data_IF_341656591120
#
_entry.id   IF_341656591120
#
_cell.length_a   1.000
_cell.length_b   1.000
_cell.length_c   1.000
_cell.angle_alpha   90.00
_cell.angle_beta   90.00
_cell.angle_gamma   90.00
#
_symmetry.space_group_name_H-M   'P 1'
#
loop_
_entity.id
_entity.type
_entity.pdbx_description
1 polymer ?
#
# COMPACT_ATOMS: atom_id res chain seq x y z
N UNK A 1 5.69 -10.25 -9.31
CA UNK A 1 5.56 -9.84 -11.03
C UNK A 1 5.75 -8.81 -10.97
N UNK A 2 6.70 -8.18 -11.44
CA UNK A 2 6.74 -6.32 -11.96
C UNK A 2 5.01 -5.99 -12.75
N UNK A 3 4.86 -5.01 -11.86
CA UNK A 3 3.63 -4.35 -12.65
C UNK A 3 3.83 -4.10 -14.06
N UNK A 4 2.67 -4.35 -15.01
CA UNK A 4 2.40 -3.97 -16.33
C UNK A 4 1.04 -3.16 -16.36
N UNK A 5 0.71 -2.67 -15.19
CA UNK A 5 -0.38 -1.18 -15.93
C UNK A 5 0.22 -0.44 -14.33
N UNK A 6 -1.24 0.59 -14.57
CA UNK A 6 -1.10 2.05 -13.81
C UNK A 6 -1.36 1.78 -11.97
N UNK A 7 -0.68 0.76 -11.23
CA UNK A 7 -0.92 0.50 -10.16
C UNK A 7 0.34 -0.69 -9.84
N UNK A 8 0.85 -0.69 -8.32
CA UNK A 8 2.14 -1.73 -7.68
C UNK A 8 1.12 -2.41 -7.16
N UNK A 9 1.31 -3.81 -6.67
CA UNK A 9 0.38 -4.39 -5.63
C UNK A 9 2.06 -4.76 -4.69
N UNK A 10 1.65 -4.15 -3.45
CA UNK A 10 2.56 -4.36 -2.49
C UNK A 10 2.09 -5.37 -1.22
N UNK A 11 3.06 -6.73 -1.41
CA UNK A 11 2.90 -7.94 -0.13
C UNK A 11 3.08 -7.62 1.18
N UNK A 12 2.59 -7.75 1.87
CA UNK A 12 2.95 -7.62 3.15
C UNK A 12 3.27 -9.13 3.76
N UNK A 13 4.27 -9.02 5.37
CA UNK A 13 4.32 -10.34 5.82
C UNK A 13 3.06 -11.25 6.18
N UNK A 14 1.91 -10.39 6.43
CA UNK A 14 0.86 -11.04 6.84
C UNK A 14 -0.42 -9.95 6.66
N UNK A 15 -1.78 -10.38 6.68
CA UNK A 15 -2.65 -9.79 6.48
C UNK A 15 -3.23 -9.05 7.73
N UNK A 16 -2.58 -9.47 8.60
CA UNK A 16 -2.77 -7.83 9.86
C UNK A 16 -2.10 -6.62 9.55
N UNK A 17 -0.46 -7.22 9.24
CA UNK A 17 0.12 -6.02 8.68
C UNK A 17 0.12 -4.77 7.27
N UNK A 18 -0.79 -5.74 6.62
CA UNK A 18 -1.66 -5.27 5.80
C UNK A 18 -2.61 -4.05 6.06
N UNK A 19 -3.14 -4.97 6.61
CA UNK A 19 -4.53 -3.86 7.34
C UNK A 19 -3.84 -3.15 8.25
N UNK A 20 -2.95 -3.12 9.20
CA UNK A 20 -2.61 -2.04 9.64
C UNK A 20 -1.70 -0.78 9.16
N UNK A 21 -1.01 -1.45 7.59
CA UNK A 21 -0.33 -0.68 6.83
C UNK A 21 -1.32 0.44 6.00
N UNK A 22 -2.30 0.07 5.57
CA UNK A 22 -3.79 0.55 5.11
C UNK A 22 -4.79 1.50 6.09
N UNK A 23 -4.68 1.01 7.49
CA UNK A 23 -4.85 1.89 8.43
C UNK A 23 -4.16 3.45 8.23
N UNK A 24 -2.94 2.89 9.16
CA UNK A 24 -2.05 3.68 8.74
C UNK A 24 -2.10 5.01 7.77
N UNK A 25 -1.81 4.58 6.25
CA UNK A 25 -1.83 4.92 5.53
C UNK A 25 -3.16 6.22 5.30
N UNK A 26 -4.08 5.57 5.83
CA UNK A 26 -5.64 6.46 5.44
C UNK A 26 -5.55 7.49 6.54
N UNK A 27 -4.21 7.21 7.53
CA UNK A 27 -4.29 8.82 8.68
C UNK A 27 -3.59 9.68 8.21
N UNK A 28 -2.59 9.07 7.02
CA UNK A 28 -2.15 10.50 6.46
C UNK A 28 -2.91 10.87 4.99
N UNK A 29 -4.12 10.31 5.06
CA UNK A 29 -4.68 11.08 3.78
C UNK A 29 -4.32 9.96 2.79
N UNK A 30 -3.40 9.14 2.49
CA UNK A 30 -3.49 8.12 1.42
C UNK A 30 -4.46 6.76 1.17
N UNK A 31 -5.51 7.19 0.53
CA UNK A 31 -6.13 5.84 0.08
C UNK A 31 -5.92 5.24 -0.78
N UNK A 32 -5.36 3.71 -0.38
CA UNK A 32 -5.27 2.47 -1.11
C UNK A 32 -6.38 1.22 -0.99
N UNK A 33 -6.09 0.44 -1.88
CA UNK A 33 -6.74 -0.47 -1.84
C UNK A 33 -6.77 -1.99 -1.70
N UNK A 34 -6.99 -2.04 -0.44
CA UNK A 34 -6.95 -4.09 -0.22
C UNK A 34 -7.19 -4.81 -1.08
N UNK A 35 -6.96 -5.75 -0.95
CA UNK A 35 -7.39 -6.86 -2.52
C UNK A 35 -7.52 -8.20 -1.72
N UNK A 36 -7.81 -8.52 -0.36
CA UNK A 36 -8.28 -9.65 0.47
C UNK A 36 -9.30 -10.48 -0.52
N UNK A 37 -9.95 -9.37 -0.69
CA UNK A 37 -11.25 -10.13 -1.89
C UNK A 37 -11.23 -11.16 -2.94
N UNK A 38 -9.71 -10.53 -3.44
CA UNK A 38 -9.36 -11.67 -4.88
C UNK A 38 -8.49 -12.39 -4.08
N UNK A 39 -8.38 -13.28 -2.98
CA UNK A 39 -7.15 -13.86 -2.59
C UNK A 39 -5.72 -13.79 -2.18
N UNK A 40 -5.93 -12.14 -1.84
CA UNK A 40 -4.45 -12.06 -1.43
C UNK A 40 -5.00 -10.94 -0.39
N UNK A 41 -4.96 -11.42 1.15
CA UNK A 41 -5.20 -10.88 2.13
C UNK A 41 -4.30 -9.95 2.70
N UNK A 42 -2.76 -10.71 2.30
CA UNK A 42 -1.48 -9.90 2.69
C UNK A 42 -1.18 -8.38 1.11
N UNK A 43 -1.78 -8.28 0.83
CA UNK A 43 -1.66 -7.25 -0.31
C UNK A 43 -2.29 -5.96 -0.35
N UNK A 44 -1.60 -5.32 -0.33
CA UNK A 44 -2.34 -3.86 -0.94
C UNK A 44 -2.04 -3.47 -2.69
N UNK A 45 -3.13 -3.22 -3.21
CA UNK A 45 -3.07 -2.66 -4.59
C UNK A 45 -2.93 -0.75 -4.41
N UNK A 46 -1.61 -0.24 -4.78
CA UNK A 46 -1.40 1.43 -5.17
C UNK A 46 -1.55 1.91 -6.22
N UNK A 47 -2.01 2.45 -6.87
CA UNK A 47 -2.33 3.13 -7.80
C UNK A 47 -1.05 3.90 -8.02
N UNK A 48 -0.27 4.05 -8.86
CA UNK A 48 0.71 5.27 -9.54
C UNK A 48 0.22 6.50 -10.08
N UNK A 49 0.19 7.50 -8.94
CA UNK A 49 0.24 8.91 -9.00
C UNK A 49 1.16 9.79 -9.62
N UNK A 50 0.64 11.24 -9.44
CA UNK A 50 1.44 12.38 -9.69
C UNK A 50 3.05 11.81 -8.98
N UNK A 51 4.19 12.84 -9.00
CA UNK A 51 5.78 12.42 -8.55
C UNK A 51 5.12 13.15 -7.13
N UNK A 52 4.69 13.83 -6.76
CA UNK A 52 3.92 14.25 -5.18
C UNK A 52 3.60 13.41 -4.48
N UNK A 53 2.40 12.22 -5.17
CA UNK A 53 1.48 12.08 -4.58
C UNK A 53 2.40 10.46 -4.24
N UNK A 54 3.24 10.03 -4.93
CA UNK A 54 4.14 8.94 -4.77
C UNK A 54 5.07 8.99 -3.84
N UNK A 55 5.85 9.84 -3.51
CA UNK A 55 6.88 10.29 -2.46
C UNK A 55 6.08 10.28 -1.43
N UNK A 56 4.51 10.75 -1.24
CA UNK A 56 3.87 10.46 0.37
C UNK A 56 3.68 9.43 0.06
N UNK A 57 3.39 8.53 -0.76
CA UNK A 57 3.17 7.13 -0.25
C UNK A 57 4.31 6.64 0.10
N UNK A 58 5.59 7.04 -0.37
CA UNK A 58 7.05 6.30 0.21
C UNK A 58 7.49 6.85 1.11
N UNK A 59 7.41 7.45 1.12
CA UNK A 59 8.12 8.50 2.99
C UNK A 59 6.75 7.81 4.10
N UNK A 60 5.39 7.73 3.71
CA UNK A 60 4.41 7.21 4.84
C UNK A 60 4.61 5.37 5.23
N UNK A 61 5.07 4.68 4.15
CA UNK A 61 5.26 3.68 3.91
C UNK A 61 6.78 3.55 4.71
N UNK A 62 7.82 4.49 4.47
CA UNK A 62 8.97 4.31 5.01
C UNK A 62 8.48 4.20 6.67
N UNK A 63 8.09 5.40 7.14
CA UNK A 63 7.85 5.88 8.41
C UNK A 63 6.89 4.27 9.08
N UNK A 64 5.73 3.97 8.58
CA UNK A 64 5.29 2.70 8.97
C UNK A 64 6.26 1.49 9.42
N UNK A 65 7.34 1.04 8.22
CA UNK A 65 7.94 0.03 8.09
C UNK A 65 9.26 0.33 9.40
N UNK A 66 9.08 1.75 9.48
CA UNK A 66 10.49 1.72 11.13
C UNK A 66 10.03 1.26 12.42
N UNK A 67 8.42 0.87 12.43
CA UNK A 67 7.63 0.41 13.92
C UNK A 67 7.54 -0.78 13.71
#
# INVERSE_FOLDING_TARGET
LPSAGNFVLIRFEDAARATAANDFLNTQGIIVRPVGGYGLPDCLRITVGTDDQNRAVLDALSEFAAT
#
